data_IF_584046114592
#
_entry.id   IF_584046114592
#
_cell.length_a   1.000
_cell.length_b   1.000
_cell.length_c   1.000
_cell.angle_alpha   90.00
_cell.angle_beta   90.00
_cell.angle_gamma   90.00
#
_symmetry.space_group_name_H-M   'P 1'
#
loop_
_entity.id
_entity.type
_entity.pdbx_description
1 polymer ?
#
# COMPACT_ATOMS: atom_id res chain seq x y z
N UNK A 1 0.09 20.09 -14.10
CA UNK A 1 -0.82 18.76 -14.75
C UNK A 1 -1.37 18.15 -13.56
N UNK A 2 -2.45 17.77 -13.24
CA UNK A 2 -2.72 16.62 -12.26
C UNK A 2 -3.22 15.36 -12.95
N UNK A 3 -2.57 14.52 -13.16
CA UNK A 3 -2.76 13.04 -13.39
C UNK A 3 -3.44 12.32 -12.45
N UNK A 4 -4.89 12.30 -12.56
CA UNK A 4 -5.84 11.46 -11.86
C UNK A 4 -6.28 10.20 -12.38
N UNK A 5 -5.39 9.12 -11.85
CA UNK A 5 -5.11 7.46 -12.68
C UNK A 5 -6.57 7.07 -12.12
N UNK A 6 -7.16 6.95 -12.74
CA UNK A 6 -8.84 5.93 -12.11
C UNK A 6 -8.76 4.57 -11.98
N UNK A 7 -9.72 4.19 -10.79
CA UNK A 7 -10.08 2.91 -10.57
C UNK A 7 -9.69 1.62 -11.21
N UNK A 8 -9.19 1.32 -9.90
CA UNK A 8 -8.89 -0.60 -10.15
C UNK A 8 -10.13 -1.66 -9.30
N UNK A 9 -11.22 -1.52 -9.39
CA UNK A 9 -12.35 -2.32 -9.31
C UNK A 9 -12.15 -3.85 -9.78
N UNK A 10 -11.75 -4.74 -9.38
CA UNK A 10 -12.22 -5.99 -9.70
C UNK A 10 -10.90 -6.78 -10.58
N UNK A 11 -10.10 -7.21 -9.89
CA UNK A 11 -8.86 -8.16 -9.70
C UNK A 11 -8.14 -7.92 -8.93
N UNK A 12 -8.17 -7.98 -7.81
CA UNK A 12 -6.62 -8.16 -6.80
C UNK A 12 -6.33 -9.47 -7.53
N UNK A 13 -4.90 -9.12 -8.09
CA UNK A 13 -4.32 -10.38 -8.64
C UNK A 13 -4.11 -11.33 -7.14
N UNK A 14 -4.56 -12.38 -7.75
CA UNK A 14 -4.74 -13.81 -6.86
C UNK A 14 -3.59 -14.52 -6.18
N UNK A 15 -2.38 -13.45 -6.08
CA UNK A 15 -1.36 -13.76 -5.29
C UNK A 15 -0.11 -12.13 -4.73
N UNK A 16 -1.22 -12.11 -3.96
CA UNK A 16 -0.42 -10.84 -2.96
C UNK A 16 0.29 -11.29 -1.99
N UNK A 17 1.32 -11.38 -1.89
CA UNK A 17 2.32 -12.32 -0.91
C UNK A 17 2.00 -11.38 0.51
N UNK A 18 1.26 -12.12 1.14
CA UNK A 18 1.52 -11.37 3.17
C UNK A 18 2.96 -11.84 3.38
N UNK A 19 3.24 -10.12 3.65
CA UNK A 19 4.82 -10.00 4.11
C UNK A 19 5.14 -9.98 5.54
N UNK A 20 6.10 -9.91 5.96
CA UNK A 20 6.39 -9.20 7.63
C UNK A 20 6.43 -8.08 7.93
N UNK A 21 6.31 -7.42 8.70
CA UNK A 21 6.21 -5.64 9.13
C UNK A 21 7.69 -5.17 8.65
N UNK A 22 9.23 -6.79 9.10
CA UNK A 22 10.39 -5.82 8.56
C UNK A 22 10.64 -5.84 7.49
N UNK A 23 9.93 -7.38 6.87
CA UNK A 23 9.85 -6.86 5.39
C UNK A 23 9.45 -5.53 4.31
N UNK A 24 8.52 -5.25 4.79
CA UNK A 24 7.60 -3.89 4.82
C UNK A 24 8.84 -2.80 4.86
N UNK A 25 9.07 -2.72 6.25
CA UNK A 25 10.00 -1.51 6.53
C UNK A 25 11.37 -1.29 5.29
N UNK A 26 11.79 -2.63 5.40
CA UNK A 26 12.84 -2.60 4.26
C UNK A 26 12.55 -1.76 2.91
N UNK A 27 11.37 -2.32 2.36
CA UNK A 27 10.64 -1.69 1.13
C UNK A 27 10.47 -0.06 1.53
N UNK A 28 10.12 0.26 2.09
CA UNK A 28 9.82 1.49 2.19
C UNK A 28 11.00 2.38 2.32
N UNK A 29 12.21 1.64 3.30
CA UNK A 29 13.67 2.26 3.18
C UNK A 29 14.18 2.77 2.11
N UNK A 30 13.97 1.41 1.73
CA UNK A 30 14.92 1.57 -0.05
C UNK A 30 13.91 2.07 -0.86
N UNK A 31 12.97 2.39 -1.17
CA UNK A 31 11.99 3.43 -1.06
C UNK A 31 11.90 2.97 -2.82
N UNK A 32 11.59 1.40 -2.52
CA UNK A 32 10.99 0.43 -3.85
C UNK A 32 9.69 0.30 -3.62
N UNK A 33 9.01 1.01 -2.57
CA UNK A 33 7.23 1.06 -3.09
C UNK A 33 7.34 2.05 -3.45
N UNK A 34 6.04 1.91 -4.63
CA UNK A 34 5.66 3.31 -5.41
C UNK A 34 4.18 3.18 -5.47
N UNK A 35 3.37 2.38 -4.86
CA UNK A 35 2.22 2.99 -4.85
C UNK A 35 1.46 1.91 -3.38
N UNK A 36 0.57 2.21 -2.57
CA UNK A 36 -0.32 1.49 -1.68
C UNK A 36 -1.64 1.84 -1.65
N UNK A 37 -2.36 0.45 -1.62
CA UNK A 37 -3.58 1.28 -1.26
C UNK A 37 -4.44 0.61 0.44
N UNK A 38 -4.70 1.37 0.99
CA UNK A 38 -5.07 1.46 2.36
C UNK A 38 -6.22 0.46 2.53
N UNK A 39 -6.59 -0.56 2.78
CA UNK A 39 -7.97 -1.08 3.34
C UNK A 39 -8.24 -1.74 4.54
N UNK A 40 -9.55 -1.01 4.63
CA UNK A 40 -10.12 -1.47 6.20
C UNK A 40 -9.72 -0.56 7.24
N UNK A 41 -8.55 0.41 6.92
CA UNK A 41 -8.00 0.98 8.16
C UNK A 41 -6.55 0.39 8.99
N UNK A 42 -6.21 -0.97 8.20
CA UNK A 42 -5.19 -1.88 8.49
C UNK A 42 -4.31 -2.12 7.67
N UNK A 43 -4.84 -2.82 6.74
CA UNK A 43 -4.35 -3.57 5.62
C UNK A 43 -3.42 -2.55 4.55
N UNK A 44 -2.20 -3.03 4.55
CA UNK A 44 -1.58 -2.22 3.60
C UNK A 44 -1.01 -3.08 2.30
N UNK A 45 -1.85 -2.67 1.13
CA UNK A 45 -1.23 -3.65 -0.10
C UNK A 45 -0.57 -2.91 -1.06
N UNK A 46 0.58 -3.11 -1.06
CA UNK A 46 1.91 -2.26 -1.58
C UNK A 46 1.94 -2.46 -2.94
N UNK A 47 2.94 -1.80 -3.93
CA UNK A 47 3.12 -2.29 -5.18
C UNK A 47 4.55 -1.79 -4.91
N UNK A 48 5.42 -2.51 -5.37
CA UNK A 48 7.14 -2.32 -5.72
C UNK A 48 7.18 -1.72 -7.26
N UNK A 49 7.81 -1.35 -7.02
CA UNK A 49 8.53 -0.71 -8.45
C UNK A 49 8.74 -1.53 -9.92
N UNK A 50 8.92 -2.80 -9.51
CA UNK A 50 9.32 -4.40 -10.70
C UNK A 50 7.76 -4.60 -10.30
N UNK A 51 6.60 -3.87 -10.01
CA UNK A 51 5.45 -4.53 -9.97
C UNK A 51 4.78 -5.33 -9.09
N UNK A 52 5.86 -6.38 -8.45
CA UNK A 52 5.79 -6.99 -7.05
C UNK A 52 4.71 -6.47 -6.38
N UNK A 53 3.76 -7.56 -6.16
CA UNK A 53 2.70 -6.94 -5.08
C UNK A 53 2.59 -7.72 -3.52
N UNK A 54 2.34 -6.94 -2.29
CA UNK A 54 2.70 -7.19 -1.14
C UNK A 54 1.49 -7.12 -0.12
N UNK A 55 1.13 -7.85 0.75
CA UNK A 55 -0.32 -7.56 1.94
C UNK A 55 1.08 -7.50 3.21
N UNK A 56 0.46 -6.33 4.15
CA UNK A 56 1.26 -5.98 5.54
C UNK A 56 0.08 -5.87 6.10
N UNK A 57 -0.25 -6.26 7.46
CA UNK A 57 -1.46 -5.95 8.07
C UNK A 57 -0.04 -5.48 9.34
N UNK A 58 -0.83 -3.43 8.97
CA UNK A 58 0.00 -2.72 10.17
C UNK A 58 -0.42 -2.20 11.30
N UNK A 59 -1.87 -3.00 11.68
CA UNK A 59 -2.53 -2.82 13.31
C UNK A 59 -3.03 -1.15 13.12
N UNK A 60 -2.97 -0.20 14.01
CA UNK A 60 -3.88 0.79 13.78
C UNK A 60 -2.96 1.77 12.61
N UNK A 61 -3.48 1.96 11.66
CA UNK A 61 -2.88 3.29 10.81
C UNK A 61 -3.35 4.18 11.32
N UNK A 62 -1.69 5.71 11.73
CA UNK A 62 -2.02 6.44 12.20
C UNK A 62 -1.41 7.71 11.27
N UNK A 63 -1.02 8.96 11.94
CA UNK A 63 -0.73 10.00 11.24
C UNK A 63 0.82 10.07 10.71
N UNK A 64 1.26 9.64 11.84
CA UNK A 64 2.65 9.45 11.41
C UNK A 64 3.20 8.36 10.32
N UNK A 65 2.34 7.15 10.41
CA UNK A 65 2.26 6.44 9.27
C UNK A 65 2.01 7.21 7.53
N UNK A 66 1.23 8.07 7.65
CA UNK A 66 1.21 8.55 6.97
C UNK A 66 2.26 9.89 6.17
N UNK A 67 2.73 10.47 7.02
CA UNK A 67 3.27 11.13 7.04
C UNK A 67 4.73 10.51 6.29
N UNK A 68 5.26 9.30 6.91
CA UNK A 68 5.91 8.33 6.42
C UNK A 68 5.91 7.81 5.25
N UNK A 69 5.06 7.56 4.60
CA UNK A 69 4.66 7.11 3.53
C UNK A 69 5.00 8.59 2.24
N UNK A 70 3.97 9.75 2.78
CA UNK A 70 4.07 10.95 2.16
C UNK A 70 6.23 11.57 1.98
N UNK A 71 6.87 11.08 2.84
CA UNK A 71 8.42 11.79 3.05
C UNK A 71 9.05 10.46 2.16
N UNK A 72 8.35 9.23 2.16
CA UNK A 72 9.09 7.91 1.70
C UNK A 72 8.60 8.33 -0.06
N UNK A 73 7.74 9.06 -0.64
CA UNK A 73 6.84 9.17 -1.77
C UNK A 73 6.10 7.90 -2.35
N UNK A 74 5.38 7.33 -1.26
CA UNK A 74 4.77 6.55 -2.12
C UNK A 74 3.49 7.35 -1.83
N UNK A 75 2.84 7.10 -3.52
CA UNK A 75 1.45 7.15 -3.83
C UNK A 75 0.21 5.98 -3.05
N UNK A 76 -0.77 6.56 -2.13
CA UNK A 76 -1.84 6.24 -1.25
C UNK A 76 -2.79 6.28 -1.81
N UNK A 77 -3.87 5.63 -1.26
CA UNK A 77 -5.23 6.04 -1.40
C UNK A 77 -5.94 4.55 -0.26
N UNK A 78 -6.98 5.38 0.29
CA UNK A 78 -8.22 4.73 1.50
C UNK A 78 -9.01 3.76 0.48
N UNK A 79 -8.93 2.23 0.60
CA UNK A 79 -10.04 1.94 -0.11
C UNK A 79 -11.10 1.62 1.09
N UNK A 80 -11.94 1.41 1.22
CA UNK A 80 -13.14 0.76 1.82
C UNK A 80 -13.21 -0.57 1.12
N UNK A 81 -13.54 -1.42 2.64
CA UNK A 81 -13.10 -2.91 2.41
C UNK A 81 -14.90 -3.28 1.68
N UNK A 82 -14.75 -4.23 0.18
CA UNK A 82 -16.16 -3.87 -0.29
C UNK A 82 -17.24 -5.14 0.26
N UNK A 83 -18.33 -4.28 1.34
CA UNK A 83 -19.29 -5.39 2.07
C UNK A 83 -19.35 -6.37 1.61
N UNK A 84 -18.65 -7.12 2.57
CA UNK A 84 -19.23 -8.60 2.56
C UNK A 84 -20.71 -9.33 3.50
#
# INVERSE_FOLDING_TARGET
>A
MLLFAAKFFGSMPAESTEVSYILYRQHLKDRQIVRADIVGEKEFHGILADRTTFVVNLGTIDADDKREWEEAGVDFAFVDKPFQ
#
